data_IF_309530768283
#
_entry.id   IF_309530768283
#
_cell.length_a   1.000
_cell.length_b   1.000
_cell.length_c   1.000
_cell.angle_alpha   90.00
_cell.angle_beta   90.00
_cell.angle_gamma   90.00
#
_symmetry.space_group_name_H-M   'P 1'
#
loop_
_entity.id
_entity.type
_entity.pdbx_description
1 polymer ?
#
# COMPACT_ATOMS: atom_id res chain seq x y z
N UNK A 1 -8.56 1.28 9.28
CA UNK A 1 -7.82 0.94 8.42
C UNK A 1 -9.30 0.98 7.40
N UNK A 2 -8.05 1.38 6.21
CA UNK A 2 -9.29 1.77 4.74
C UNK A 2 -8.49 0.65 3.78
N UNK A 3 -9.26 0.30 3.22
CA UNK A 3 -8.93 -0.57 2.06
C UNK A 3 -8.49 -0.31 0.80
N UNK A 4 -7.73 -1.36 -0.15
CA UNK A 4 -7.60 -0.73 -1.34
C UNK A 4 -7.00 -1.90 -2.32
N UNK A 5 -6.96 -1.94 -3.30
CA UNK A 5 -6.01 -2.86 -4.41
C UNK A 5 -4.35 -2.67 -4.63
N UNK A 6 -3.80 -3.04 -5.09
CA UNK A 6 -2.36 -2.44 -5.08
C UNK A 6 -2.24 -2.35 -6.74
N UNK A 7 -1.84 -1.55 -7.55
CA UNK A 7 -2.26 -1.08 -8.59
C UNK A 7 -0.97 -1.06 -8.85
N UNK A 8 0.13 -0.68 -8.37
CA UNK A 8 1.59 -1.12 -8.88
C UNK A 8 2.78 -1.36 -8.07
N UNK A 9 3.15 -2.13 -8.45
CA UNK A 9 5.11 -2.47 -7.48
C UNK A 9 5.81 -1.77 -8.13
N UNK A 10 6.55 -1.09 -7.78
CA UNK A 10 8.36 -1.00 -8.35
C UNK A 10 9.51 -2.12 -7.70
N UNK A 11 10.80 -1.11 -7.77
CA UNK A 11 11.47 -2.30 -6.64
C UNK A 11 11.71 -1.15 -5.37
N UNK A 12 11.10 -2.44 -4.64
CA UNK A 12 11.09 -1.80 -2.95
C UNK A 12 10.08 -0.49 -2.17
N UNK A 13 8.50 -0.62 -3.21
CA UNK A 13 7.76 0.72 -3.34
C UNK A 13 6.54 0.14 -3.97
N UNK A 14 5.37 0.99 -4.01
CA UNK A 14 4.54 0.36 -4.70
C UNK A 14 3.34 1.39 -4.43
N UNK A 15 2.26 1.27 -5.28
CA UNK A 15 1.02 2.20 -5.23
C UNK A 15 -0.19 1.74 -5.04
N UNK A 16 -1.19 1.66 -3.56
CA UNK A 16 -2.77 1.28 -3.42
C UNK A 16 -3.52 2.05 -4.22
N UNK A 17 -4.59 1.60 -5.20
CA UNK A 17 -5.63 1.91 -5.73
C UNK A 17 -6.92 2.22 -4.47
N UNK A 18 -7.58 3.45 -4.60
CA UNK A 18 -8.59 3.34 -2.94
C UNK A 18 -9.81 4.21 -3.84
N UNK A 19 -11.17 3.46 -3.30
CA UNK A 19 -12.39 4.51 -4.08
C UNK A 19 -12.21 5.61 -3.58
N UNK A 20 -12.47 6.86 -4.88
CA UNK A 20 -13.06 8.07 -4.57
C UNK A 20 -11.87 9.12 -4.29
N UNK A 21 -10.59 8.49 -4.36
CA UNK A 21 -9.12 9.32 -3.98
C UNK A 21 -8.00 9.27 -4.98
N UNK A 22 -6.76 9.65 -4.24
CA UNK A 22 -5.41 9.25 -5.17
C UNK A 22 -5.20 8.20 -4.83
N UNK A 23 -4.10 7.94 -5.68
CA UNK A 23 -3.26 6.51 -5.43
C UNK A 23 -2.38 6.82 -3.88
N UNK A 24 -2.74 5.91 -3.28
CA UNK A 24 -1.62 5.83 -1.89
C UNK A 24 -0.67 5.28 -2.23
N UNK A 25 1.20 6.24 -1.61
CA UNK A 25 2.46 5.70 -1.49
C UNK A 25 2.45 4.65 -0.96
N UNK A 26 3.15 3.19 -0.81
CA UNK A 26 4.03 2.77 0.39
C UNK A 26 5.29 1.94 -0.04
N UNK A 27 6.27 2.02 0.89
CA UNK A 27 7.74 1.15 0.93
C UNK A 27 7.21 -0.24 1.58
N UNK A 28 8.32 -0.73 1.09
CA UNK A 28 8.08 -2.32 1.15
C UNK A 28 8.66 -2.44 3.28
N UNK A 29 9.09 -1.64 4.03
CA UNK A 29 9.40 -1.06 5.09
C UNK A 29 7.78 -1.42 6.08
N UNK A 30 6.91 -0.48 5.17
CA UNK A 30 5.41 -0.12 5.64
C UNK A 30 4.70 -1.36 5.54
N UNK A 31 4.93 -2.69 5.06
CA UNK A 31 4.29 -4.08 5.40
C UNK A 31 3.98 -4.45 6.58
N UNK A 32 2.91 -5.05 7.05
CA UNK A 32 2.80 -5.42 7.78
C UNK A 32 2.34 -7.29 7.56
N UNK A 33 2.81 -8.44 8.43
CA UNK A 33 2.35 -9.99 8.21
C UNK A 33 2.47 -10.11 6.55
N UNK A 34 2.83 -9.53 5.79
CA UNK A 34 2.88 -9.85 4.59
C UNK A 34 4.55 -9.37 3.83
N UNK A 35 5.37 -10.11 3.00
CA UNK A 35 6.61 -10.32 2.45
C UNK A 35 6.36 -9.31 1.08
N UNK A 36 6.94 -8.04 0.51
CA UNK A 36 6.99 -7.27 -0.78
C UNK A 36 6.80 -8.36 -1.85
N UNK A 37 7.52 -9.33 -1.65
CA UNK A 37 7.66 -10.45 -2.89
C UNK A 37 6.29 -11.20 -3.06
N UNK A 38 5.83 -11.03 -2.00
CA UNK A 38 3.96 -11.65 -1.89
C UNK A 38 3.01 -11.15 -2.51
N UNK A 39 3.26 -9.69 -2.52
CA UNK A 39 2.36 -9.04 -3.32
C UNK A 39 2.28 -8.88 -5.07
N UNK A 40 1.13 -8.99 -5.48
CA UNK A 40 0.96 -8.81 -6.91
C UNK A 40 -0.05 -7.26 -7.05
N UNK A 41 0.27 -7.43 -8.61
CA UNK A 41 -0.91 -5.94 -9.23
C UNK A 41 -2.26 -6.65 -9.15
N UNK A 42 -3.28 -6.29 -8.54
CA UNK A 42 -4.64 -6.00 -8.29
C UNK A 42 -5.03 -6.79 -6.74
N UNK A 43 -3.74 -7.36 -5.81
CA UNK A 43 -4.44 -7.63 -4.60
C UNK A 43 -4.87 -6.80 -3.91
N UNK A 44 -6.42 -7.39 -2.75
CA UNK A 44 -6.60 -6.72 -2.14
C UNK A 44 -6.22 -6.14 -0.73
N UNK A 45 -5.67 -5.47 -0.37
CA UNK A 45 -4.72 -5.16 0.91
C UNK A 45 -5.34 -3.64 1.96
N UNK A 46 -5.57 -3.90 2.91
CA UNK A 46 -5.82 -3.23 4.32
C UNK A 46 -4.79 -2.72 4.49
N UNK A 47 -4.94 -1.35 4.96
CA UNK A 47 -3.64 -0.49 5.25
C UNK A 47 -4.48 1.53 6.56
N UNK A 48 -3.60 1.68 6.89
CA UNK A 48 -3.85 3.21 7.76
C UNK A 48 -3.02 3.87 7.14
N UNK A 49 -3.85 5.29 6.81
CA UNK A 49 -3.55 6.36 5.96
C UNK A 49 -2.50 6.77 6.89
N UNK A 50 -1.55 7.26 6.81
CA UNK A 50 -0.15 7.88 7.17
C UNK A 50 0.16 8.99 6.94
N UNK A 51 1.86 9.77 7.57
CA UNK A 51 1.96 10.70 6.99
C UNK A 51 3.42 10.80 6.54
N UNK A 52 3.96 10.65 4.98
CA UNK A 52 5.54 11.01 5.19
C UNK A 52 5.71 12.09 4.04
N UNK A 53 7.63 12.27 4.17
CA UNK A 53 8.04 13.32 3.75
C UNK A 53 7.59 14.03 2.19
N UNK A 54 6.87 12.65 1.90
CA UNK A 54 6.09 13.82 0.35
C UNK A 54 4.57 13.85 0.19
N UNK A 55 3.92 13.48 1.82
CA UNK A 55 2.13 13.68 1.84
C UNK A 55 1.78 12.25 2.17
N UNK A 56 0.80 11.86 2.49
CA UNK A 56 0.06 10.52 2.42
C UNK A 56 0.88 9.66 2.48
N UNK A 57 0.84 8.91 2.79
CA UNK A 57 1.44 6.97 2.58
C UNK A 57 0.57 6.39 3.66
N UNK A 58 0.62 4.89 2.92
CA UNK A 58 0.23 3.97 3.58
C UNK A 58 1.24 3.15 4.44
N UNK A 59 0.66 3.07 5.98
CA UNK A 59 1.25 2.06 7.02
C UNK A 59 0.89 0.82 7.30
N UNK A 60 1.21 0.06 7.60
CA UNK A 60 0.84 -1.50 8.20
C UNK A 60 0.06 -2.06 7.09
N UNK A 61 0.34 -2.32 5.68
CA UNK A 61 -0.09 -2.53 4.49
C UNK A 61 -0.07 -4.14 4.84
N UNK A 62 -1.36 -5.00 4.93
CA UNK A 62 -1.25 -6.17 4.81
C UNK A 62 -2.48 -6.44 3.82
N UNK A 63 -1.96 -8.07 3.39
CA UNK A 63 -3.25 -8.90 2.76
C UNK A 63 -4.72 -8.92 3.02
N UNK A 64 -5.54 -8.99 2.58
CA UNK A 64 -6.95 -9.10 3.10
C UNK A 64 -7.20 -10.40 2.51
#
# INVERSE_FOLDING_TARGET
MDTGSIKKLLNGFGFISREGGEDLFFHSADLSEVAFDDLNEGDNVQFEVGSGPKGPKADNVSRV
#
